data_IF_760604658167
#
_entry.id   IF_760604658167
#
_cell.length_a   1.000
_cell.length_b   1.000
_cell.length_c   1.000
_cell.angle_alpha   90.00
_cell.angle_beta   90.00
_cell.angle_gamma   90.00
#
_symmetry.space_group_name_H-M   'P 1'
#
loop_
_entity.id
_entity.type
_entity.pdbx_description
1 polymer ?
#
# COMPACT_ATOMS: atom_id res chain seq x y z
N UNK A 1 -56.30 -35.96 26.17
CA UNK A 1 -54.91 -35.26 26.40
C UNK A 1 -53.95 -35.80 25.46
N UNK A 2 -53.40 -36.82 24.89
CA UNK A 2 -52.65 -37.35 24.33
C UNK A 2 -53.19 -37.12 22.87
N UNK A 3 -54.25 -36.51 22.41
CA UNK A 3 -54.61 -36.16 20.86
C UNK A 3 -53.61 -35.15 20.36
N UNK A 4 -53.32 -34.04 21.02
CA UNK A 4 -52.44 -33.41 20.79
C UNK A 4 -51.33 -32.82 20.80
N UNK A 5 -50.40 -33.82 21.19
CA UNK A 5 -49.26 -34.21 21.13
C UNK A 5 -48.38 -34.09 19.78
N UNK A 6 -48.68 -35.20 18.68
CA UNK A 6 -48.05 -34.91 17.52
C UNK A 6 -48.38 -33.89 16.60
N UNK A 7 -49.17 -33.14 17.00
CA UNK A 7 -49.10 -31.60 16.36
C UNK A 7 -48.49 -30.89 17.08
N UNK A 8 -48.20 -30.76 18.52
CA UNK A 8 -47.55 -29.83 18.80
C UNK A 8 -46.06 -30.29 18.51
N UNK A 9 -45.78 -31.40 18.69
CA UNK A 9 -44.45 -31.80 18.29
C UNK A 9 -43.93 -31.23 16.72
N UNK A 10 -45.19 -31.46 15.55
CA UNK A 10 -44.79 -30.89 14.57
C UNK A 10 -44.79 -29.79 14.25
N UNK A 11 -45.44 -28.74 15.10
CA UNK A 11 -45.38 -27.93 15.27
C UNK A 11 -44.14 -27.06 15.87
N UNK A 12 -43.16 -27.28 16.91
CA UNK A 12 -42.16 -27.38 17.44
C UNK A 12 -40.73 -27.23 16.66
N UNK A 13 -40.86 -28.71 15.47
CA UNK A 13 -39.96 -29.09 14.69
C UNK A 13 -40.03 -28.37 13.57
N UNK A 14 -41.23 -27.71 12.91
CA UNK A 14 -41.22 -27.19 12.08
C UNK A 14 -40.69 -25.46 12.01
N UNK A 15 -41.25 -25.17 13.65
CA UNK A 15 -40.69 -23.84 14.29
C UNK A 15 -39.00 -23.97 14.41
N UNK A 16 -38.48 -24.77 14.71
CA UNK A 16 -36.91 -24.99 15.01
C UNK A 16 -36.05 -24.99 13.68
N UNK A 17 -36.71 -26.05 12.37
CA UNK A 17 -36.18 -26.05 11.45
C UNK A 17 -36.47 -24.83 10.68
N UNK A 18 -37.43 -23.56 10.72
CA UNK A 18 -37.43 -22.44 10.12
C UNK A 18 -36.72 -21.75 10.79
N UNK A 19 -36.69 -21.70 11.79
CA UNK A 19 -35.69 -21.10 13.03
C UNK A 19 -34.41 -21.34 12.51
N UNK A 20 -33.85 -22.06 12.72
CA UNK A 20 -32.43 -22.49 11.64
C UNK A 20 -32.15 -21.86 10.68
N UNK A 21 -33.03 -22.26 9.51
CA UNK A 21 -32.73 -21.81 8.23
C UNK A 21 -33.38 -20.50 8.08
N UNK A 22 -34.00 -19.81 8.27
CA UNK A 22 -33.73 -18.17 8.96
C UNK A 22 -32.56 -17.45 9.37
N UNK A 23 -31.92 -18.08 10.63
CA UNK A 23 -30.79 -18.27 11.21
C UNK A 23 -29.25 -18.17 10.26
N UNK A 24 -29.83 -19.45 9.19
CA UNK A 24 -28.21 -19.69 8.73
C UNK A 24 -28.15 -18.84 7.37
N UNK A 25 -29.43 -18.51 6.78
CA UNK A 25 -29.60 -17.58 6.07
C UNK A 25 -29.12 -15.79 6.20
N UNK A 26 -29.31 -16.15 7.48
CA UNK A 26 -29.01 -13.98 7.54
C UNK A 26 -27.45 -14.52 8.00
N UNK A 27 -26.68 -15.06 8.26
CA UNK A 27 -25.66 -15.36 8.75
C UNK A 27 -24.61 -15.69 7.01
N UNK A 28 -25.42 -15.89 6.27
CA UNK A 28 -24.63 -16.30 4.68
C UNK A 28 -24.49 -14.87 4.15
N UNK A 29 -26.00 -14.39 4.31
CA UNK A 29 -26.07 -12.84 3.96
C UNK A 29 -24.81 -11.99 4.53
N UNK A 30 -24.74 -11.83 5.82
CA UNK A 30 -23.61 -10.97 6.20
C UNK A 30 -22.22 -11.59 5.69
N UNK A 31 -22.00 -13.05 5.53
CA UNK A 31 -20.49 -13.53 5.55
C UNK A 31 -20.31 -13.02 3.72
N UNK A 32 -21.72 -12.96 3.45
CA UNK A 32 -21.49 -12.96 1.38
C UNK A 32 -21.32 -11.33 1.35
N UNK A 33 -21.75 -10.12 2.11
CA UNK A 33 -22.38 -9.01 1.80
C UNK A 33 -20.36 -8.87 2.61
N UNK A 34 -20.09 -9.34 3.77
CA UNK A 34 -18.40 -9.04 3.89
C UNK A 34 -17.48 -9.42 2.85
N UNK A 35 -17.89 -10.81 2.17
CA UNK A 35 -16.56 -11.43 1.44
C UNK A 35 -16.46 -10.61 0.08
N UNK A 36 -17.55 -10.08 -0.13
CA UNK A 36 -17.69 -9.54 -1.29
C UNK A 36 -17.51 -7.20 -1.38
N UNK A 37 -17.33 -6.81 0.28
CA UNK A 37 -16.70 -6.07 0.62
C UNK A 37 -15.51 -5.94 0.53
N UNK A 38 -14.95 -7.11 0.92
CA UNK A 38 -13.32 -7.50 1.00
C UNK A 38 -12.69 -7.78 -0.77
N UNK A 39 -13.29 -8.32 -1.10
CA UNK A 39 -12.79 -8.11 -2.81
C UNK A 39 -12.81 -6.79 -3.86
N UNK A 40 -13.98 -6.52 -3.15
CA UNK A 40 -14.16 -4.74 -4.01
C UNK A 40 -13.03 -4.27 -3.22
N UNK A 41 -13.02 -4.00 -1.84
CA UNK A 41 -11.82 -3.02 -1.09
C UNK A 41 -10.21 -3.95 -1.72
N UNK A 42 -10.18 -5.08 -1.73
CA UNK A 42 -9.16 -5.75 -1.94
C UNK A 42 -8.56 -4.91 -3.61
N UNK A 43 -9.67 -5.43 -4.53
CA UNK A 43 -9.41 -5.08 -6.16
C UNK A 43 -9.33 -3.37 -6.51
N UNK A 44 -9.93 -2.41 -5.47
CA UNK A 44 -9.85 -1.36 -5.33
C UNK A 44 -8.20 -0.89 -4.95
N UNK A 45 -7.45 -1.73 -4.01
CA UNK A 45 -6.68 -1.53 -3.63
C UNK A 45 -5.24 -2.22 -4.58
N UNK A 46 -5.56 -3.23 -5.83
CA UNK A 46 -5.11 -3.55 -6.23
C UNK A 46 -4.63 -2.63 -7.90
N UNK A 47 -6.18 -2.01 -7.91
CA UNK A 47 -6.14 -1.00 -8.89
C UNK A 47 -5.48 0.58 -8.39
N UNK A 48 -5.31 0.97 -7.24
CA UNK A 48 -4.41 2.20 -6.55
C UNK A 48 -3.07 1.81 -7.03
N UNK A 49 -2.36 0.09 -6.56
CA UNK A 49 -1.40 0.79 -6.35
C UNK A 49 -0.65 0.13 -7.99
N UNK A 50 -1.87 -0.53 -8.75
CA UNK A 50 -1.16 -0.37 -10.43
C UNK A 50 -0.34 0.62 -10.69
N UNK A 51 -0.86 1.56 -10.96
CA UNK A 51 -0.21 3.17 -11.08
C UNK A 51 1.20 3.20 -10.47
N UNK A 52 1.23 3.17 -8.95
CA UNK A 52 2.46 3.52 -8.55
C UNK A 52 3.44 2.15 -9.09
N UNK A 53 3.22 1.26 -9.48
CA UNK A 53 3.73 0.08 -9.60
C UNK A 53 4.78 -0.10 -10.92
N UNK A 54 4.21 0.34 -11.90
CA UNK A 54 4.43 0.80 -13.24
C UNK A 54 5.32 1.76 -13.30
N UNK A 55 4.99 3.11 -12.47
CA UNK A 55 5.94 4.14 -12.40
C UNK A 55 7.36 3.57 -12.01
N UNK A 56 7.49 3.16 -10.95
CA UNK A 56 8.59 2.72 -9.92
C UNK A 56 9.37 1.85 -11.30
N UNK A 57 8.97 0.61 -11.83
CA UNK A 57 9.13 0.43 -13.03
C UNK A 57 9.84 0.60 -14.18
N UNK A 58 8.71 1.76 -14.85
CA UNK A 58 9.57 2.20 -15.91
C UNK A 58 10.56 3.54 -15.33
N UNK A 59 10.67 3.63 -14.31
CA UNK A 59 11.89 4.59 -13.68
C UNK A 59 13.08 3.59 -13.64
N UNK A 60 12.84 2.48 -13.39
CA UNK A 60 13.90 1.67 -13.01
C UNK A 60 14.78 1.07 -14.44
N UNK A 61 13.61 1.39 -15.56
CA UNK A 61 13.97 0.98 -17.34
C UNK A 61 14.37 2.94 -17.89
N UNK A 62 14.30 3.48 -17.19
CA UNK A 62 14.83 4.53 -18.26
C UNK A 62 16.37 4.78 -17.75
N UNK A 63 16.82 5.11 -19.29
CA UNK A 63 18.24 4.57 -19.58
C UNK A 63 18.76 6.13 -18.67
N UNK A 64 18.18 7.35 -19.02
CA UNK A 64 18.69 8.48 -18.44
C UNK A 64 18.61 8.32 -17.02
N UNK A 65 17.91 7.65 -15.96
CA UNK A 65 17.91 7.62 -14.80
C UNK A 65 19.19 6.23 -14.44
N UNK A 66 19.31 5.30 -14.92
CA UNK A 66 20.26 4.39 -15.14
C UNK A 66 21.60 5.13 -15.31
N UNK A 67 21.80 5.69 -15.85
CA UNK A 67 23.07 6.60 -16.41
C UNK A 67 23.53 7.34 -15.12
N UNK A 68 22.32 8.42 -14.92
CA UNK A 68 22.16 9.12 -13.66
C UNK A 68 22.79 8.54 -12.27
N UNK A 69 21.98 7.59 -12.23
CA UNK A 69 22.37 6.84 -11.16
C UNK A 69 24.21 5.95 -10.68
N UNK A 70 24.24 5.66 -12.10
CA UNK A 70 25.35 4.74 -12.68
C UNK A 70 26.58 6.13 -12.28
N UNK A 71 26.31 7.35 -12.56
CA UNK A 71 27.28 8.72 -12.35
C UNK A 71 27.23 9.34 -11.21
N UNK A 72 26.30 9.11 -10.72
CA UNK A 72 25.95 9.95 -9.03
C UNK A 72 25.73 11.03 -9.55
N UNK A 73 25.04 11.45 -10.70
CA UNK A 73 24.83 12.51 -11.58
C UNK A 73 23.08 13.22 -10.60
N UNK A 74 23.41 13.61 -9.07
CA UNK A 74 22.26 13.87 -8.75
C UNK A 74 21.16 14.91 -8.88
N UNK A 75 21.39 15.65 -10.17
CA UNK A 75 21.12 16.89 -10.29
C UNK A 75 19.92 16.75 -11.51
N UNK A 76 20.10 15.44 -12.51
CA UNK A 76 19.44 14.55 -13.26
C UNK A 76 18.21 14.05 -12.96
N UNK A 77 19.21 13.07 -11.45
CA UNK A 77 18.07 12.13 -10.67
C UNK A 77 17.15 13.42 -9.91
N UNK A 78 17.18 14.42 -9.33
CA UNK A 78 16.01 15.77 -8.63
C UNK A 78 15.56 15.84 -9.74
N UNK A 79 16.06 16.42 -11.00
CA UNK A 79 14.77 16.79 -12.27
C UNK A 79 14.05 16.13 -12.50
N UNK A 80 14.34 14.43 -12.78
CA UNK A 80 13.21 13.45 -13.15
C UNK A 80 11.90 12.89 -12.20
N UNK A 81 12.84 13.11 -10.82
CA UNK A 81 12.14 12.83 -9.76
C UNK A 81 10.93 13.78 -9.72
N UNK A 82 11.22 15.37 -9.57
CA UNK A 82 10.78 16.62 -9.60
C UNK A 82 9.01 16.29 -10.75
N UNK A 83 9.89 15.95 -11.41
CA UNK A 83 8.85 15.70 -13.34
C UNK A 83 7.97 14.59 -12.47
N UNK A 84 8.30 13.66 -11.84
CA UNK A 84 7.30 12.82 -11.88
C UNK A 84 6.38 12.96 -10.68
N UNK A 85 6.41 13.82 -9.03
CA UNK A 85 5.78 14.43 -8.75
C UNK A 85 5.11 15.07 -9.12
N UNK A 86 5.36 16.15 -9.84
CA UNK A 86 4.41 16.99 -10.63
C UNK A 86 3.67 16.46 -11.40
N UNK A 87 3.74 15.32 -11.68
CA UNK A 87 2.61 14.69 -12.63
C UNK A 87 1.84 13.86 -11.61
N UNK A 88 2.51 13.18 -10.68
CA UNK A 88 1.40 12.85 -9.82
C UNK A 88 1.48 13.16 -8.22
N UNK A 89 0.30 13.64 -7.94
CA UNK A 89 0.20 14.76 -7.06
C UNK A 89 -0.23 14.00 -5.82
N UNK A 90 -0.64 12.55 -5.86
CA UNK A 90 -0.42 11.71 -4.36
C UNK A 90 0.81 11.09 -4.06
N UNK A 91 2.03 11.39 -4.74
CA UNK A 91 2.93 11.34 -4.44
C UNK A 91 3.74 12.40 -3.64
N UNK A 92 3.73 11.50 -2.06
CA UNK A 92 4.42 12.92 -1.29
C UNK A 92 5.70 12.69 -1.15
N UNK A 93 6.79 11.87 -2.00
CA UNK A 93 8.07 12.22 -1.90
C UNK A 93 8.11 11.00 -2.76
N UNK A 94 9.80 11.10 -3.04
CA UNK A 94 10.56 10.20 -4.07
C UNK A 94 11.88 10.12 -3.83
N UNK A 95 12.90 9.07 -3.31
CA UNK A 95 13.87 9.46 -2.97
C UNK A 95 14.84 8.57 -4.15
N UNK A 96 16.24 8.37 -4.38
CA UNK A 96 17.02 7.52 -4.55
C UNK A 96 18.10 6.97 -3.54
N UNK A 97 18.18 5.68 -3.28
CA UNK A 97 18.97 5.28 -2.11
C UNK A 97 20.42 4.62 -2.56
N UNK A 98 21.67 4.95 -2.03
CA UNK A 98 22.39 4.35 -2.84
C UNK A 98 22.86 2.52 -2.11
N UNK A 99 23.54 2.02 -2.68
CA UNK A 99 23.42 0.51 -2.03
C UNK A 99 23.83 0.18 -0.35
N UNK A 100 24.08 1.57 0.08
CA UNK A 100 24.83 1.61 1.77
C UNK A 100 23.44 2.00 2.34
N UNK A 101 22.31 2.07 1.77
CA UNK A 101 21.16 2.79 2.34
C UNK A 101 21.08 4.51 2.52
N UNK A 102 22.41 4.93 2.24
CA UNK A 102 22.00 6.23 2.14
C UNK A 102 20.99 7.12 1.11
N UNK A 103 20.54 8.54 2.00
CA UNK A 103 19.66 9.08 0.45
C UNK A 103 21.06 9.53 -0.12
N UNK A 104 20.52 9.94 -1.50
CA UNK A 104 21.16 10.66 -1.93
C UNK A 104 20.66 11.90 -3.12
N UNK A 105 19.19 11.87 -2.93
CA UNK A 105 18.48 12.62 -3.76
C UNK A 105 17.04 12.59 -3.31
N UNK A 106 16.20 13.29 -2.89
CA UNK A 106 15.30 13.11 -1.97
C UNK A 106 14.63 14.41 -2.53
N UNK A 107 12.75 14.42 -3.07
CA UNK A 107 12.12 15.03 -3.28
C UNK A 107 11.23 14.94 -2.42
N UNK A 108 10.42 15.79 -1.57
CA UNK A 108 9.08 16.05 -0.37
C UNK A 108 8.30 17.16 -1.38
N UNK A 109 7.14 16.58 -0.96
CA UNK A 109 6.30 17.62 -1.41
C UNK A 109 5.32 18.01 -0.20
N UNK A 110 5.34 19.18 -0.22
CA UNK A 110 4.13 20.10 0.90
C UNK A 110 3.31 20.62 0.18
N UNK A 111 1.74 20.49 0.30
CA UNK A 111 1.04 20.90 -0.41
C UNK A 111 1.06 21.21 -1.81
N UNK A 112 1.13 22.24 -2.64
CA UNK A 112 1.13 21.98 -3.95
C UNK A 112 2.83 22.19 -4.21
N UNK A 113 3.83 22.68 -3.15
CA UNK A 113 5.47 23.17 -3.89
C UNK A 113 6.03 21.71 -3.50
N UNK A 114 6.79 21.72 -4.11
CA UNK A 114 7.72 20.29 -4.33
C UNK A 114 9.48 21.00 -3.73
N UNK A 115 10.38 20.32 -2.91
CA UNK A 115 11.35 20.95 -2.77
C UNK A 115 12.93 19.36 -2.70
N UNK A 116 14.23 20.11 -3.15
CA UNK A 116 14.91 18.83 -2.70
C UNK A 116 15.06 18.73 -1.86
N UNK A 117 15.65 17.97 -1.27
CA UNK A 117 16.11 18.19 0.63
C UNK A 117 17.86 18.21 0.05
N UNK A 118 17.86 18.75 1.33
CA UNK A 118 19.62 19.66 1.30
C UNK A 118 20.40 17.99 1.59
N UNK A 119 21.60 18.08 1.32
CA UNK A 119 22.64 16.91 1.91
C UNK A 119 23.02 16.64 2.83
N UNK A 120 22.69 17.94 3.80
CA UNK A 120 22.50 17.90 5.31
C UNK A 120 21.31 17.08 5.95
N UNK A 121 20.40 16.86 5.38
CA UNK A 121 18.63 16.51 6.14
C UNK A 121 18.83 15.32 5.04
N UNK A 122 19.79 14.87 4.31
CA UNK A 122 19.77 13.44 4.17
C UNK A 122 19.96 12.08 5.01
N UNK A 123 19.27 11.36 4.87
CA UNK A 123 19.24 10.50 6.27
C UNK A 123 20.19 8.80 5.60
N UNK A 124 20.64 7.59 6.16
CA UNK A 124 20.50 6.43 6.10
C UNK A 124 19.42 5.91 6.27
N UNK A 125 18.82 5.15 5.59
CA UNK A 125 17.89 3.89 5.70
C UNK A 125 17.98 3.02 5.21
N UNK A 126 19.23 2.47 5.31
CA UNK A 126 20.08 0.98 4.99
C UNK A 126 19.25 -0.22 6.40
N UNK A 127 19.50 0.34 7.85
CA UNK A 127 18.58 -0.38 8.98
C UNK A 127 16.98 -0.72 8.64
N UNK A 128 16.45 -0.03 8.04
CA UNK A 128 15.02 -0.37 8.00
C UNK A 128 14.54 -1.03 6.78
N UNK A 129 13.70 -2.24 7.23
CA UNK A 129 13.39 -3.76 6.76
C UNK A 129 12.75 -3.62 5.26
N UNK A 130 12.18 -2.20 5.33
CA UNK A 130 12.10 -1.81 3.84
C UNK A 130 12.86 -2.01 2.62
N UNK A 131 14.42 -1.02 3.05
CA UNK A 131 15.30 -0.81 2.35
C UNK A 131 15.83 -2.82 2.40
N UNK A 132 16.22 -3.36 3.52
CA UNK A 132 16.64 -4.83 3.50
C UNK A 132 16.34 -5.88 2.56
N UNK A 133 14.97 -5.61 2.52
CA UNK A 133 14.01 -6.27 2.11
C UNK A 133 13.71 -6.47 0.47
N UNK A 134 13.95 -5.23 -0.08
CA UNK A 134 13.97 -4.57 -1.36
C UNK A 134 15.19 -5.30 -2.32
N UNK A 135 16.11 -4.57 -1.28
CA UNK A 135 17.79 -5.25 -1.48
C UNK A 135 17.53 -6.77 -1.64
N UNK A 136 17.30 -7.62 -1.31
CA UNK A 136 17.46 -9.16 -1.56
C UNK A 136 16.69 -9.47 -2.49
N UNK A 137 15.83 -8.43 -3.07
CA UNK A 137 15.01 -9.20 -4.08
C UNK A 137 16.10 -9.23 -5.59
N UNK A 138 15.60 -9.91 -6.57
CA UNK A 138 16.45 -10.02 -7.63
C UNK A 138 15.72 -8.32 -8.31
N UNK A 139 17.29 -8.23 -9.55
CA UNK A 139 17.21 -6.62 -10.26
C UNK A 139 15.26 -7.38 -10.94
N UNK A 140 14.75 -5.61 -11.02
CA UNK A 140 13.60 -5.96 -11.93
C UNK A 140 12.38 -6.41 -11.15
N UNK A 141 12.43 -6.45 -10.04
CA UNK A 141 11.54 -6.89 -9.16
C UNK A 141 11.07 -5.18 -8.24
N UNK A 142 10.03 -4.82 -7.65
CA UNK A 142 9.49 -4.20 -6.74
C UNK A 142 8.71 -4.75 -5.38
N UNK A 143 9.30 -4.17 -4.45
CA UNK A 143 9.12 -4.60 -3.25
C UNK A 143 8.01 -3.41 -2.66
N UNK A 144 6.61 -3.92 -1.67
CA UNK A 144 5.70 -2.97 -0.88
C UNK A 144 5.95 -3.21 0.24
N UNK A 145 6.05 -2.56 1.21
CA UNK A 145 6.23 -2.61 2.48
C UNK A 145 4.59 -2.52 2.59
N UNK A 146 4.62 -3.42 3.87
CA UNK A 146 2.94 -3.10 5.10
C UNK A 146 3.11 -1.32 4.76
N UNK A 147 2.14 -1.26 5.54
CA UNK A 147 1.48 0.28 5.43
C UNK A 147 1.83 0.24 6.76
N UNK A 148 2.92 1.17 7.00
CA UNK A 148 3.34 1.96 8.46
C UNK A 148 3.48 3.33 8.45
N UNK A 149 4.11 3.87 9.45
CA UNK A 149 4.17 5.33 9.62
C UNK A 149 5.46 5.96 9.59
N UNK A 150 5.19 6.98 8.63
CA UNK A 150 6.76 7.30 8.23
C UNK A 150 7.52 8.03 9.33
N UNK A 151 9.26 7.18 9.34
CA UNK A 151 9.88 8.23 10.37
C UNK A 151 10.95 8.66 9.89
N UNK A 152 11.06 10.50 10.13
CA UNK A 152 12.03 10.83 9.80
C UNK A 152 13.49 11.46 10.91
N UNK A 153 14.18 11.22 10.89
CA UNK A 153 15.06 11.94 12.51
C UNK A 153 14.26 11.52 13.30
N UNK A 154 13.79 9.78 13.53
CA UNK A 154 13.47 9.25 14.65
C UNK A 154 11.63 9.90 15.43
N UNK A 155 11.53 10.51 14.57
CA UNK A 155 9.97 11.30 14.85
C UNK A 155 9.05 10.68 14.02
N UNK A 156 7.79 10.01 14.37
CA UNK A 156 6.83 9.70 13.20
C UNK A 156 6.29 11.21 12.68
N UNK A 157 6.63 11.20 11.52
CA UNK A 157 5.65 11.71 10.55
C UNK A 157 4.38 11.94 10.36
N UNK A 158 3.52 12.74 10.55
CA UNK A 158 2.14 12.60 10.85
C UNK A 158 1.42 12.97 9.73
N UNK A 159 0.83 12.70 8.97
CA UNK A 159 0.18 12.71 7.70
C UNK A 159 -0.87 13.80 8.21
N UNK A 160 -0.79 15.72 8.62
CA UNK A 160 -1.98 16.41 8.68
C UNK A 160 -1.65 17.07 7.68
N UNK A 161 -1.21 17.45 6.64
CA UNK A 161 -2.54 19.10 6.21
C UNK A 161 -2.40 18.71 4.42
#
# INVERSE_FOLDING_TARGET
MLLFSPILLLVLAGSYLLGNALIERELYRVRSDESTFLALASGRLDGELAVPLRHVRSMSEEPILLEAAARNDRDTLAVQFTILLNRNPDYAQVRWLAPDGMERVRIDRQGQHLWRVTDDQLQNKGERYYFRDAMALPWERVYVSPLDLNVEHGVIDRPFN
#
